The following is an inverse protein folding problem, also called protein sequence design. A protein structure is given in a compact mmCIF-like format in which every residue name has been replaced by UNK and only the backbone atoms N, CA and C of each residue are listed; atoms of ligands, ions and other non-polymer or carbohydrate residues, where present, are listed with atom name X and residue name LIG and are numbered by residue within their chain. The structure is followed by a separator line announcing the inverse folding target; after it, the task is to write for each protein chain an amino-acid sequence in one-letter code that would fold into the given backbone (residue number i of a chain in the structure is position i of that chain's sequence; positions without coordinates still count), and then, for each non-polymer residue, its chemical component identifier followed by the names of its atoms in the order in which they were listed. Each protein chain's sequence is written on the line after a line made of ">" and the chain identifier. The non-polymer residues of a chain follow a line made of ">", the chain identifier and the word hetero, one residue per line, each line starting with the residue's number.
data_IF_483674180852
#
_entry.id   IF_483674180852
#
_cell.length_a   1.000
_cell.length_b   1.000
_cell.length_c   1.000
_cell.angle_alpha   90.00
_cell.angle_beta   90.00
_cell.angle_gamma   90.00
#
_symmetry.space_group_name_H-M   'P 1'
#
loop_
_entity.id
_entity.type
_entity.pdbx_description
1 polymer ?
#
# COMPACT_ATOMS: atom_id res chain seq x y z
N UNK A 1 -11.63 10.22 25.61
CA UNK A 1 -11.96 10.02 27.56
C UNK A 1 -12.44 11.64 27.45
N UNK A 2 -11.16 12.56 28.01
CA UNK A 2 -11.64 13.83 28.32
C UNK A 2 -12.29 14.84 27.06
N UNK A 3 -12.36 13.95 25.83
CA UNK A 3 -12.96 15.24 24.89
C UNK A 3 -13.66 16.30 24.76
N UNK A 4 -14.95 15.72 25.25
CA UNK A 4 -16.13 16.64 25.34
C UNK A 4 -16.01 17.61 26.12
N UNK A 5 -15.08 17.38 27.35
CA UNK A 5 -15.13 18.36 28.50
C UNK A 5 -13.62 19.29 27.93
N UNK A 6 -13.01 18.90 27.38
CA UNK A 6 -12.13 19.73 26.37
C UNK A 6 -12.67 20.88 25.32
N UNK A 7 -14.18 20.10 24.66
CA UNK A 7 -14.38 21.36 24.28
C UNK A 7 -15.53 21.98 24.46
N UNK A 8 -16.31 21.77 26.07
CA UNK A 8 -17.03 22.54 26.52
C UNK A 8 -16.57 23.59 27.22
N UNK A 9 -14.76 23.29 27.87
CA UNK A 9 -13.91 24.11 28.28
C UNK A 9 -13.83 25.28 27.38
N UNK A 10 -13.25 24.41 25.69
CA UNK A 10 -12.85 26.30 25.06
C UNK A 10 -14.11 26.42 24.40
N UNK A 11 -15.39 26.16 24.53
CA UNK A 11 -16.24 27.20 24.13
C UNK A 11 -16.71 27.79 25.50
N UNK A 12 -16.98 28.14 26.89
CA UNK A 12 -17.04 28.54 27.57
C UNK A 12 -15.93 29.64 27.35
N UNK A 13 -14.70 29.50 27.38
CA UNK A 13 -13.14 30.61 26.85
C UNK A 13 -13.48 31.25 26.14
N UNK A 14 -14.72 31.12 24.90
CA UNK A 14 -15.14 31.72 23.84
C UNK A 14 -14.64 31.02 22.39
N UNK A 15 -14.24 30.13 22.48
CA UNK A 15 -14.06 29.58 20.91
C UNK A 15 -15.09 29.86 19.91
N UNK A 16 -14.98 30.05 18.94
CA UNK A 16 -15.75 30.62 17.87
C UNK A 16 -16.64 29.13 17.27
N UNK A 17 -15.40 28.27 16.76
CA UNK A 17 -16.04 27.00 16.43
C UNK A 17 -15.28 25.73 16.80
N UNK A 18 -15.40 24.67 16.63
CA UNK A 18 -14.94 23.10 17.33
C UNK A 18 -15.45 22.15 15.89
N UNK A 19 -14.52 21.24 15.96
CA UNK A 19 -14.55 20.50 15.34
C UNK A 19 -15.13 18.74 16.32
N UNK A 20 -15.91 18.28 15.34
CA UNK A 20 -17.33 17.08 15.98
C UNK A 20 -17.42 15.95 15.31
N UNK A 21 -17.50 14.75 15.32
CA UNK A 21 -18.04 13.94 14.41
C UNK A 21 -19.87 13.06 14.66
N UNK A 22 -20.28 12.96 13.89
CA UNK A 22 -21.79 11.81 13.96
C UNK A 22 -21.43 10.66 15.10
N UNK A 23 -22.18 10.43 16.08
CA UNK A 23 -21.67 9.60 17.23
C UNK A 23 -21.17 8.09 16.93
N UNK A 24 -21.70 7.70 16.02
CA UNK A 24 -21.53 6.35 15.19
C UNK A 24 -20.08 6.55 14.84
N UNK A 25 -19.14 7.49 14.50
CA UNK A 25 -18.04 7.32 14.20
C UNK A 25 -17.06 8.45 15.19
N UNK A 26 -17.71 8.77 16.10
CA UNK A 26 -16.86 9.68 17.20
C UNK A 26 -16.62 9.17 18.35
N UNK A 27 -15.91 9.60 19.07
CA UNK A 27 -14.61 8.98 20.48
C UNK A 27 -13.62 8.08 19.77
N UNK A 28 -12.98 7.80 20.80
CA UNK A 28 -11.53 7.39 20.94
C UNK A 28 -10.69 8.12 20.13
N UNK A 29 -10.00 7.54 19.05
CA UNK A 29 -9.36 8.36 18.59
C UNK A 29 -10.13 9.66 17.18
N UNK A 30 -10.89 9.28 16.86
CA UNK A 30 -12.07 10.18 16.20
C UNK A 30 -12.35 11.61 17.28
N UNK A 31 -13.60 12.40 16.33
CA UNK A 31 -13.24 13.43 17.43
C UNK A 31 -14.27 13.39 18.37
N UNK A 32 -15.48 14.44 18.88
CA UNK A 32 -16.22 14.02 19.80
C UNK A 32 -17.27 14.18 19.42
N UNK A 33 -17.99 13.37 19.77
CA UNK A 33 -19.86 13.52 19.00
C UNK A 33 -20.45 14.80 19.22
N UNK A 34 -20.95 14.77 17.99
CA UNK A 34 -21.78 16.29 17.66
C UNK A 34 -23.20 16.17 18.64
N UNK A 35 -23.85 14.97 18.34
CA UNK A 35 -25.04 15.17 19.20
C UNK A 35 -24.79 15.12 20.52
N UNK A 36 -23.52 14.70 21.65
CA UNK A 36 -23.63 15.03 23.04
C UNK A 36 -23.23 16.38 23.14
N UNK A 37 -22.27 16.78 22.09
CA UNK A 37 -22.06 18.75 22.07
C UNK A 37 -23.56 19.31 21.88
N UNK A 38 -24.26 19.53 21.31
CA UNK A 38 -25.03 20.19 20.83
C UNK A 38 -26.05 19.77 22.14
N UNK A 39 -26.14 18.66 22.45
CA UNK A 39 -27.37 18.62 23.65
C UNK A 39 -26.49 19.16 25.51
N UNK A 40 -25.20 19.29 25.74
CA UNK A 40 -24.87 19.43 26.21
C UNK A 40 -24.76 21.28 26.48
N UNK A 41 -24.87 21.73 25.30
CA UNK A 41 -24.54 23.26 25.08
C UNK A 41 -25.77 23.82 25.01
N UNK A 42 -27.10 22.79 24.79
CA UNK A 42 -28.68 23.29 24.76
C UNK A 42 -29.01 24.02 26.29
N UNK A 43 -29.97 25.34 25.79
CA UNK A 43 -30.29 26.18 26.70
C UNK A 43 -29.29 26.72 27.92
N UNK A 44 -27.91 26.88 27.28
CA UNK A 44 -27.10 27.73 27.77
C UNK A 44 -26.79 29.00 26.31
N UNK A 45 -25.88 29.58 27.51
CA UNK A 45 -25.72 31.03 26.33
C UNK A 45 -24.43 30.69 25.28
N UNK A 46 -24.31 29.70 25.27
CA UNK A 46 -23.61 28.84 24.00
C UNK A 46 -24.53 27.50 23.37
N UNK A 47 -25.76 28.15 23.25
CA UNK A 47 -25.88 27.08 23.00
C UNK A 47 -25.79 27.24 21.08
N UNK A 48 -25.41 26.10 20.43
CA UNK A 48 -25.26 26.00 18.81
C UNK A 48 -26.29 26.12 18.30
N UNK A 49 -27.31 26.21 18.37
CA UNK A 49 -28.46 26.47 17.53
C UNK A 49 -28.96 25.45 16.66
N UNK A 50 -27.96 24.42 16.97
CA UNK A 50 -28.43 22.94 15.29
C UNK A 50 -29.66 22.22 16.61
N UNK A 51 -30.26 21.98 15.22
CA UNK A 51 -31.52 21.12 15.91
C UNK A 51 -30.47 19.73 16.26
N UNK A 52 -30.87 18.98 17.76
CA UNK A 52 -30.84 17.79 17.93
C UNK A 52 -31.27 16.75 17.67
N UNK A 53 -32.63 16.86 16.66
CA UNK A 53 -32.78 15.32 16.58
C UNK A 53 -32.20 15.28 14.93
N UNK A 54 -32.50 16.24 14.21
CA UNK A 54 -31.78 16.46 12.74
C UNK A 54 -30.46 16.07 13.12
N UNK A 55 -29.35 16.13 14.22
CA UNK A 55 -28.12 15.45 14.37
C UNK A 55 -28.19 14.24 14.78
N UNK A 56 -29.28 13.95 15.50
CA UNK A 56 -29.21 11.96 15.50
C UNK A 56 -29.71 11.41 14.77
N UNK A 57 -30.63 12.26 13.91
CA UNK A 57 -31.38 11.14 12.62
C UNK A 57 -30.09 10.38 11.59
N UNK A 58 -29.27 11.17 11.40
CA UNK A 58 -28.09 10.56 10.70
C UNK A 58 -27.72 9.20 11.31
N UNK A 59 -27.43 8.76 12.69
CA UNK A 59 -26.40 8.07 13.06
C UNK A 59 -27.06 6.73 12.83
N UNK A 60 -28.43 6.15 12.47
CA UNK A 60 -28.54 4.95 11.86
C UNK A 60 -27.89 4.94 10.74
N UNK A 61 -28.43 5.69 10.04
CA UNK A 61 -27.46 5.99 8.89
C UNK A 61 -25.77 5.23 8.80
N UNK A 62 -24.90 6.32 9.88
CA UNK A 62 -23.88 6.20 9.95
C UNK A 62 -23.18 4.89 10.68
N UNK A 63 -23.89 4.44 11.42
CA UNK A 63 -23.94 3.47 11.85
C UNK A 63 -24.21 1.84 11.00
N UNK A 64 -24.78 1.81 10.08
CA UNK A 64 -25.05 0.61 9.12
C UNK A 64 -23.73 0.74 8.31
N UNK A 65 -23.43 2.35 7.65
CA UNK A 65 -22.51 2.31 6.87
C UNK A 65 -21.22 1.90 7.26
N UNK A 66 -20.92 2.23 8.82
CA UNK A 66 -19.52 1.87 9.73
C UNK A 66 -19.56 0.14 9.52
N UNK A 67 -20.58 -0.37 9.81
CA UNK A 67 -20.57 -1.78 10.05
C UNK A 67 -19.84 -2.70 8.56
N UNK A 68 -19.87 -1.78 6.99
CA UNK A 68 -19.46 -2.17 6.13
C UNK A 68 -17.91 -2.25 6.02
N UNK A 69 -17.55 -1.30 6.86
CA UNK A 69 -16.27 -0.79 6.95
C UNK A 69 -15.43 -1.94 8.15
N UNK A 70 -16.26 -2.86 9.00
CA UNK A 70 -15.90 -3.57 10.04
C UNK A 70 -14.05 -4.58 9.83
N UNK A 71 -13.89 -5.03 8.70
CA UNK A 71 -12.63 -5.48 8.57
C UNK A 71 -11.44 -3.93 9.02
N UNK A 72 -11.64 -3.31 9.02
CA UNK A 72 -10.94 -1.57 9.00
C UNK A 72 -11.15 -1.51 9.93
N UNK A 73 -11.65 -1.94 11.22
CA UNK A 73 -11.76 -0.97 12.71
C UNK A 73 -10.60 -0.99 12.99
N UNK A 74 -10.19 -0.11 14.08
CA UNK A 74 -8.97 0.29 14.44
C UNK A 74 -8.48 -0.39 15.88
N UNK A 75 -9.89 -1.18 16.25
CA UNK A 75 -9.05 -2.26 17.76
C UNK A 75 -9.40 -1.93 18.83
N UNK A 76 -9.72 -0.07 18.81
CA UNK A 76 -9.17 0.47 20.25
C UNK A 76 -10.77 0.17 21.21
N UNK A 77 -10.68 -0.86 22.37
CA UNK A 77 -11.53 -0.66 22.89
C UNK A 77 -12.35 0.14 23.81
N UNK A 78 -11.58 0.94 24.15
CA UNK A 78 -11.69 2.59 25.06
C UNK A 78 -10.89 4.06 24.64
N UNK A 79 -11.12 4.60 25.41
CA UNK A 79 -10.22 5.77 25.68
C UNK A 79 -8.87 5.43 26.59
N UNK A 80 -7.77 5.87 26.62
CA UNK A 80 -6.78 5.34 27.00
C UNK A 80 -5.47 6.74 27.65
N UNK A 81 -5.25 7.01 28.95
CA UNK A 81 -4.90 8.58 29.50
C UNK A 81 -2.86 7.93 29.18
N UNK A 82 -2.76 7.11 28.22
CA UNK A 82 -1.40 6.70 27.74
C UNK A 82 -1.03 8.16 26.79
N UNK A 83 -1.90 8.30 26.03
CA UNK A 83 -1.52 9.77 24.93
C UNK A 83 -0.90 10.68 25.90
N UNK A 84 -1.50 11.00 26.83
CA UNK A 84 -0.53 11.91 27.40
C UNK A 84 0.93 11.96 28.21
N UNK A 85 1.50 10.89 27.70
CA UNK A 85 2.92 10.40 28.24
C UNK A 85 3.50 10.24 26.40
N UNK A 86 2.72 9.36 25.48
CA UNK A 86 3.33 8.91 24.18
C UNK A 86 2.81 10.13 23.34
N UNK A 87 2.01 10.69 23.61
CA UNK A 87 1.66 11.51 22.11
C UNK A 87 2.03 11.57 20.97
N UNK A 88 1.50 10.06 20.77
CA UNK A 88 0.92 9.31 19.46
C UNK A 88 -0.15 10.14 18.90
N UNK A 89 -0.59 10.77 17.52
CA UNK A 89 -1.31 10.80 17.34
C UNK A 89 -2.64 9.83 16.78
N UNK A 90 -3.35 10.71 16.75
CA UNK A 90 -4.71 9.31 16.44
C UNK A 90 -4.33 7.98 14.79
N UNK A 91 -4.20 9.10 14.14
CA UNK A 91 -3.62 8.05 12.74
C UNK A 91 -2.77 7.48 12.82
N UNK A 92 -1.61 8.35 13.60
CA UNK A 92 -0.06 7.17 13.64
C UNK A 92 0.06 5.97 14.44
N UNK A 93 -1.36 5.74 15.63
CA UNK A 93 -1.64 4.78 16.99
C UNK A 93 -1.88 3.95 15.90
N UNK A 94 -2.90 4.10 15.45
CA UNK A 94 -3.66 2.95 14.01
C UNK A 94 -2.49 2.62 13.55
N UNK A 95 -1.84 3.61 13.19
CA UNK A 95 -0.83 2.44 12.03
C UNK A 95 0.44 1.95 12.37
N UNK A 96 0.72 2.00 13.74
CA UNK A 96 1.87 1.68 14.80
C UNK A 96 1.42 0.23 15.48
N UNK A 97 0.12 0.22 15.09
CA UNK A 97 -0.33 -0.93 15.93
C UNK A 97 -0.29 -2.34 14.82
N UNK A 98 -0.30 -2.03 13.56
CA UNK A 98 -0.85 -2.50 12.09
C UNK A 98 0.95 -2.83 12.09
N UNK A 99 2.04 -2.40 11.79
CA UNK A 99 3.16 -2.59 11.96
C UNK A 99 3.62 -3.27 13.02
N UNK A 100 2.83 -2.68 14.52
CA UNK A 100 3.91 -4.02 15.36
C UNK A 100 3.24 -5.27 14.89
N UNK A 101 1.93 -5.49 14.56
CA UNK A 101 1.66 -6.74 14.18
C UNK A 101 3.03 -7.48 13.23
N UNK A 102 3.16 -7.22 12.03
CA UNK A 102 3.28 -7.31 11.23
C UNK A 102 5.26 -7.29 11.58
N UNK A 103 5.82 -6.97 12.32
CA UNK A 103 6.96 -7.57 13.20
C UNK A 103 6.99 -8.28 14.31
N UNK A 104 5.68 -8.91 14.84
CA UNK A 104 5.61 -10.11 15.72
C UNK A 104 5.43 -9.03 17.17
N UNK A 105 5.44 -8.18 17.26
CA UNK A 105 5.15 -7.24 18.20
C UNK A 105 3.73 -6.86 18.64
N UNK A 106 2.68 -7.38 18.65
CA UNK A 106 1.78 -7.22 18.65
C UNK A 106 1.02 -7.48 19.93
N UNK A 107 1.40 -7.88 20.87
CA UNK A 107 1.38 -8.34 22.06
C UNK A 107 2.04 -7.30 23.22
N UNK A 108 3.17 -6.43 22.52
CA UNK A 108 3.81 -5.74 23.10
C UNK A 108 4.20 -3.75 22.94
N UNK A 109 2.92 -4.05 22.69
CA UNK A 109 1.71 -2.96 22.08
C UNK A 109 2.68 -1.44 23.22
N UNK A 110 2.40 -1.89 24.45
CA UNK A 110 2.88 -0.58 25.68
C UNK A 110 4.26 -0.39 25.67
N UNK A 111 5.30 -1.44 24.82
CA UNK A 111 6.71 -1.38 24.96
C UNK A 111 6.86 -0.21 23.81
N UNK A 112 6.27 -0.85 22.92
CA UNK A 112 6.07 0.38 21.59
C UNK A 112 5.66 1.75 22.01
N UNK A 113 4.84 1.89 22.56
CA UNK A 113 4.39 3.32 23.24
C UNK A 113 5.39 4.20 24.02
N UNK A 114 6.00 3.51 25.42
CA UNK A 114 7.09 3.68 26.06
C UNK A 114 7.92 4.24 25.25
N UNK A 115 9.08 3.32 23.85
CA UNK A 115 9.89 3.42 22.83
C UNK A 115 9.38 4.87 22.31
N UNK A 116 8.54 5.04 22.10
CA UNK A 116 8.01 6.33 20.89
C UNK A 116 8.19 7.70 21.82
N UNK A 117 7.57 7.85 23.50
CA UNK A 117 8.10 8.69 24.42
C UNK A 117 9.19 8.61 24.10
N UNK A 118 10.62 8.01 24.61
CA UNK A 118 12.00 7.90 24.06
C UNK A 118 12.24 8.66 23.32
N UNK A 119 12.09 7.42 22.33
CA UNK A 119 12.22 8.76 20.42
C UNK A 119 11.91 9.90 20.70
N UNK A 120 10.66 10.61 20.96
CA UNK A 120 10.67 11.75 21.37
C UNK A 120 11.41 12.56 21.77
N UNK A 121 11.80 12.10 23.44
CA UNK A 121 12.72 12.91 23.85
C UNK A 121 14.27 12.65 23.08
N UNK A 122 14.87 11.91 22.40
CA UNK A 122 15.73 11.44 21.82
C UNK A 122 15.74 12.88 20.38
N UNK A 123 14.74 13.04 19.69
CA UNK A 123 14.73 13.71 18.65
C UNK A 123 14.53 14.67 18.94
N UNK A 124 14.29 15.50 20.67
CA UNK A 124 14.23 17.10 20.70
C UNK A 124 12.85 17.55 20.69
N UNK A 125 11.79 16.41 21.62
CA UNK A 125 10.66 16.61 22.05
C UNK A 125 9.49 17.53 20.30
N UNK A 126 9.85 16.66 19.26
CA UNK A 126 9.44 17.83 18.50
C UNK A 126 7.49 17.68 18.34
N UNK A 127 7.14 18.68 17.58
CA UNK A 127 5.91 18.18 17.43
C UNK A 127 5.59 17.02 16.28
N UNK A 128 4.22 16.20 17.06
CA UNK A 128 3.94 15.52 16.47
C UNK A 128 2.89 15.20 15.60
N UNK A 129 2.98 15.61 13.87
CA UNK A 129 1.65 15.35 13.06
C UNK A 129 2.32 14.84 12.11
N UNK A 130 1.99 14.22 10.90
CA UNK A 130 2.46 13.37 9.76
C UNK A 130 3.48 15.06 8.86
N UNK A 131 4.88 14.99 8.50
CA UNK A 131 5.40 13.20 8.82
C UNK A 131 5.94 13.19 9.98
N UNK A 132 6.31 14.28 10.63
CA UNK A 132 7.37 14.16 11.77
C UNK A 132 6.57 12.64 12.99
N UNK A 133 5.46 12.67 12.78
CA UNK A 133 5.17 11.32 13.72
C UNK A 133 5.32 10.10 13.69
N UNK A 134 5.93 10.14 11.91
CA UNK A 134 6.14 8.68 11.07
C UNK A 134 7.53 8.66 11.73
N UNK A 135 8.58 9.92 11.82
CA UNK A 135 9.86 9.93 12.27
C UNK A 135 10.02 8.92 13.77
N UNK A 136 9.08 9.76 14.59
CA UNK A 136 9.07 9.02 15.76
C UNK A 136 8.48 7.87 15.59
N UNK A 137 8.12 7.40 14.81
CA UNK A 137 7.66 6.05 15.30
C UNK A 137 8.48 4.63 14.60
N UNK A 138 9.31 5.43 13.59
CA UNK A 138 9.75 4.51 13.04
C UNK A 138 11.23 4.40 13.42
N UNK A 139 11.50 5.21 14.14
CA UNK A 139 12.29 5.00 15.40
C UNK A 139 12.09 3.88 16.62
N UNK A 140 11.30 4.31 17.53
CA UNK A 140 10.61 3.44 18.28
C UNK A 140 10.48 1.96 17.96
N UNK A 141 9.53 2.11 16.73
CA UNK A 141 9.71 0.48 16.25
C UNK A 141 11.20 -0.24 15.83
N UNK A 142 11.69 0.87 15.23
CA UNK A 142 13.10 0.22 15.06
C UNK A 142 13.96 -0.13 16.92
N UNK A 143 13.74 0.68 17.42
CA UNK A 143 14.52 0.68 19.17
C UNK A 143 13.63 -0.67 19.34
N UNK A 144 12.65 -0.86 19.29
CA UNK A 144 11.63 -2.20 19.71
C UNK A 144 12.30 -3.45 19.04
N UNK A 145 12.27 -3.40 17.84
CA UNK A 145 13.18 -4.81 17.16
C UNK A 145 13.98 -5.15 17.55
N UNK A 146 15.04 -3.76 17.77
CA UNK A 146 16.87 -4.42 18.00
C UNK A 146 16.78 -4.63 19.76
N UNK A 147 15.51 -4.52 20.45
CA UNK A 147 15.63 -4.30 21.82
C UNK A 147 16.85 -3.84 22.35
N UNK A 148 17.04 -2.06 21.88
CA UNK A 148 18.34 -1.35 22.04
C UNK A 148 17.58 -0.51 23.63
N UNK A 149 18.32 0.05 24.21
CA UNK A 149 18.24 1.02 25.47
C UNK A 149 18.39 2.55 24.48
N UNK A 150 17.24 2.83 24.71
CA UNK A 150 17.17 4.41 24.24
C UNK A 150 18.15 5.05 24.86
N UNK A 151 18.54 5.21 26.35
CA UNK A 151 19.57 6.10 26.89
C UNK A 151 21.15 5.68 25.98
N UNK A 152 21.45 4.56 25.81
CA UNK A 152 22.59 4.14 24.88
C UNK A 152 22.06 4.45 23.28
N UNK A 153 20.99 4.50 22.96
CA UNK A 153 21.13 5.14 21.31
C UNK A 153 21.37 6.34 21.54
N UNK A 154 20.39 6.87 22.61
CA UNK A 154 20.62 8.24 22.22
C UNK A 154 22.13 8.80 22.61
N UNK A 155 23.37 8.19 23.32
CA UNK A 155 24.46 8.46 23.50
C UNK A 155 25.30 8.16 22.33
N UNK A 156 24.95 6.81 22.08
CA UNK A 156 26.06 6.31 20.37
C UNK A 156 25.42 5.84 19.11
N UNK A 157 24.62 6.82 18.88
CA UNK A 157 23.55 6.51 17.57
C UNK A 157 24.82 5.51 16.28
N UNK A 158 25.92 5.59 16.77
CA UNK A 158 26.94 5.50 15.28
C UNK A 158 26.93 3.86 15.33
N UNK A 159 25.98 3.30 16.71
CA UNK A 159 26.71 1.58 16.82
C UNK A 159 25.10 1.41 16.53
N UNK A 160 24.66 2.01 15.98
CA UNK A 160 23.25 1.54 15.39
C UNK A 160 22.72 1.28 13.99
N UNK A 161 22.32 0.73 13.64
CA UNK A 161 21.29 1.07 11.82
C UNK A 161 20.09 2.52 12.40
N UNK A 162 20.29 3.22 11.57
CA UNK A 162 19.38 4.50 11.78
C UNK A 162 18.14 4.41 10.33
N UNK A 163 16.65 4.47 10.92
CA UNK A 163 15.77 4.46 9.97
C UNK A 163 16.63 5.80 8.87
N UNK A 164 15.72 5.88 7.62
CA UNK A 164 16.14 7.04 6.66
C UNK A 164 15.40 8.08 7.07
N UNK A 165 14.13 7.86 7.52
CA UNK A 165 13.16 8.77 7.65
C UNK A 165 13.92 9.63 8.82
N UNK A 166 14.33 9.24 10.31
CA UNK A 166 15.59 9.91 10.75
C UNK A 166 16.43 10.41 10.44
N UNK A 167 17.14 9.96 10.21
CA UNK A 167 18.16 10.69 8.90
C UNK A 167 17.94 12.19 8.49
N UNK A 168 16.80 12.02 7.13
CA UNK A 168 16.37 12.85 6.38
C UNK A 168 15.83 13.95 7.59
N UNK A 169 15.04 13.73 8.66
CA UNK A 169 14.45 14.63 9.34
C UNK A 169 15.84 15.44 10.37
N UNK A 170 16.56 14.86 10.74
CA UNK A 170 17.81 15.20 11.30
C UNK A 170 18.60 16.25 10.11
N UNK A 171 18.41 15.85 8.69
CA UNK A 171 19.32 16.51 7.96
C UNK A 171 18.47 17.90 7.51
N UNK A 172 17.26 17.77 8.17
CA UNK A 172 16.31 19.58 7.86
C UNK A 172 15.36 18.81 6.78
N UNK A 173 15.03 17.93 6.10
CA UNK A 173 13.99 18.03 5.27
C UNK A 173 12.55 18.29 5.71
N UNK A 174 12.55 18.16 6.93
CA UNK A 174 10.79 18.32 7.49
C UNK A 174 10.94 20.11 8.46
N UNK A 175 12.29 20.91 7.78
CA UNK A 175 12.19 22.04 8.31
C UNK A 175 13.25 22.18 9.46
N UNK A 176 13.03 23.28 10.28
CA UNK A 176 13.56 23.59 11.25
C UNK A 176 13.25 23.64 12.85
N UNK A 177 13.42 23.18 13.83
CA UNK A 177 12.71 22.86 15.31
C UNK A 177 12.51 24.16 15.78
N UNK A 178 11.59 24.61 16.25
CA UNK A 178 11.55 25.40 17.29
C UNK A 178 12.40 26.13 18.67
N UNK A 179 12.61 24.77 18.89
CA UNK A 179 13.08 24.33 20.40
C UNK A 179 15.02 24.08 19.75
N UNK A 180 15.45 24.61 18.88
CA UNK A 180 16.54 23.95 18.51
C UNK A 180 16.56 22.23 18.02
N UNK A 181 17.41 21.92 17.57
CA UNK A 181 17.83 20.98 17.58
C UNK A 181 18.91 19.56 18.39
N UNK A 182 18.55 18.39 18.57
CA UNK A 182 19.38 17.80 19.49
C UNK A 182 20.73 17.92 19.58
N UNK A 183 21.60 18.37 19.96
CA UNK A 183 23.12 18.54 20.05
C UNK A 183 23.84 17.35 20.86
N UNK A 184 24.62 16.74 20.81
CA UNK A 184 25.60 16.36 19.91
C UNK A 184 24.93 15.34 19.00
N UNK A 185 23.58 14.75 19.30
CA UNK A 185 22.74 13.34 19.03
C UNK A 185 22.34 13.74 17.27
N UNK A 186 22.49 15.28 17.06
CA UNK A 186 22.02 15.38 15.42
C UNK A 186 23.59 15.15 14.94
N UNK A 187 24.52 15.72 15.16
CA UNK A 187 25.46 15.92 15.01
C UNK A 187 26.21 14.16 14.75
N UNK A 188 26.05 13.60 15.47
CA UNK A 188 26.39 11.87 14.74
C UNK A 188 25.56 11.18 14.20
N UNK A 189 24.32 11.53 14.15
CA UNK A 189 23.56 10.71 13.09
C UNK A 189 23.72 11.31 11.68
N UNK A 190 24.62 12.01 11.62
CA UNK A 190 24.86 12.86 9.88
C UNK A 190 26.39 12.78 10.06
N UNK A 191 26.80 11.99 10.78
CA UNK A 191 28.80 12.36 10.44
C UNK A 191 28.78 11.17 9.49
N UNK A 192 29.32 11.63 8.26
CA UNK A 192 29.53 10.66 7.37
C UNK A 192 28.49 10.33 6.06
N UNK A 193 27.60 11.09 6.08
CA UNK A 193 26.43 10.69 5.47
C UNK A 193 25.90 12.00 4.47
N UNK A 194 25.78 12.00 3.33
CA UNK A 194 25.62 12.50 2.33
C UNK A 194 23.43 13.09 1.89
N UNK A 195 23.75 13.90 2.43
CA UNK A 195 21.82 14.32 2.38
C UNK A 195 21.55 15.71 1.38
N UNK A 196 20.68 15.42 0.37
CA UNK A 196 20.31 16.42 -0.32
C UNK A 196 18.57 16.86 0.03
N UNK A 197 18.39 17.99 0.41
CA UNK A 197 17.18 18.79 0.93
C UNK A 197 16.90 19.84 -0.25
N UNK A 198 16.35 18.88 -1.04
CA UNK A 198 15.71 20.06 -3.02
C UNK A 198 14.56 19.47 -3.07
N UNK A 199 13.56 20.19 -3.78
CA UNK A 199 12.61 19.72 -4.44
C UNK A 199 13.41 19.89 -6.12
N UNK A 200 12.72 18.49 -7.06
CA UNK A 200 13.22 18.73 -8.29
C UNK A 200 12.77 19.92 -9.30
N UNK A 201 13.21 20.33 -10.23
CA UNK A 201 12.53 21.40 -10.99
C UNK A 201 11.44 21.38 -11.70
N UNK A 202 10.54 21.78 -11.53
CA UNK A 202 9.08 21.44 -12.14
C UNK A 202 9.16 21.74 -13.62
N UNK A 203 8.95 20.75 -14.52
CA UNK A 203 9.55 20.38 -16.06
C UNK A 203 8.16 21.54 -16.85
N UNK A 204 8.49 21.82 -17.69
CA UNK A 204 7.77 23.38 -18.76
C UNK A 204 6.64 22.52 -19.05
N UNK A 205 6.48 21.25 -19.52
CA UNK A 205 5.57 20.33 -19.96
C UNK A 205 4.59 20.33 -18.80
N UNK A 206 4.95 20.20 -17.83
CA UNK A 206 3.81 20.15 -16.36
C UNK A 206 3.40 21.06 -15.83
N UNK A 207 4.32 22.61 -16.05
CA UNK A 207 4.27 23.80 -15.96
C UNK A 207 2.38 23.63 -16.82
N UNK A 208 2.58 23.17 -17.76
CA UNK A 208 1.57 23.85 -19.21
C UNK A 208 0.02 22.58 -18.62
N UNK A 209 0.78 21.70 -18.01
CA UNK A 209 -0.43 20.82 -17.71
C UNK A 209 -1.42 21.08 -16.56
N UNK A 210 -0.40 22.03 -15.68
CA UNK A 210 -1.08 22.53 -14.88
C UNK A 210 -2.05 23.72 -14.39
N UNK A 211 -1.77 24.15 -15.87
CA UNK A 211 -2.69 25.85 -16.23
C UNK A 211 -3.35 24.93 -17.44
N UNK A 212 -3.55 23.81 -17.48
CA UNK A 212 -4.67 23.36 -18.34
C UNK A 212 -6.03 23.11 -17.89
N UNK A 213 -6.97 22.15 -18.38
CA UNK A 213 -8.15 21.67 -18.00
C UNK A 213 -7.96 21.10 -16.55
N UNK A 214 -9.53 21.17 -15.79
CA UNK A 214 -9.40 20.18 -14.47
C UNK A 214 -8.89 19.19 -14.57
N UNK A 215 -9.28 18.40 -15.59
CA UNK A 215 -8.74 17.03 -16.02
C UNK A 215 -7.01 16.65 -16.03
N UNK A 216 -6.64 17.58 -16.62
CA UNK A 216 -5.05 17.66 -16.84
C UNK A 216 -4.42 18.02 -15.84
N UNK A 217 -4.79 18.76 -14.93
CA UNK A 217 -4.05 19.64 -13.77
C UNK A 217 -4.12 18.43 -12.78
N UNK A 218 -5.44 17.61 -12.21
CA UNK A 218 -5.29 16.43 -11.83
C UNK A 218 -4.27 15.49 -12.15
N UNK A 219 -4.48 15.38 -12.96
CA UNK A 219 -3.79 13.76 -13.61
C UNK A 219 -2.31 14.31 -13.44
N UNK A 220 -1.86 15.36 -13.97
CA UNK A 220 -0.21 15.78 -13.40
C UNK A 220 0.07 15.82 -11.95
N UNK A 221 -1.01 16.31 -11.19
CA UNK A 221 -1.10 16.64 -9.36
C UNK A 221 -0.66 14.96 -9.24
N UNK A 222 -1.45 14.69 -9.76
CA UNK A 222 -1.24 13.14 -8.67
C UNK A 222 -0.07 12.22 -9.22
N UNK A 223 0.98 12.84 -10.38
CA UNK A 223 1.76 12.02 -10.93
C UNK A 223 2.80 12.36 -10.59
N UNK A 224 2.94 13.78 -9.87
CA UNK A 224 3.81 14.72 -9.34
C UNK A 224 3.78 14.83 -7.92
N UNK A 225 3.04 14.53 -7.48
CA UNK A 225 2.94 14.13 -6.22
C UNK A 225 2.85 13.00 -5.46
N UNK A 226 2.41 12.07 -5.99
CA UNK A 226 2.31 10.57 -5.99
C UNK A 226 2.81 9.40 -7.36
N UNK A 227 3.65 9.68 -7.39
CA UNK A 227 4.13 8.95 -8.75
C UNK A 227 3.75 7.35 -8.90
N UNK A 228 4.08 6.53 -7.71
CA UNK A 228 3.45 5.28 -7.56
C UNK A 228 2.11 4.88 -7.04
N UNK A 229 1.36 5.51 -6.64
CA UNK A 229 0.17 5.62 -6.22
C UNK A 229 -0.54 5.93 -7.50
N UNK A 230 -0.13 6.91 -8.50
CA UNK A 230 -0.65 7.60 -9.51
C UNK A 230 -0.28 5.65 -10.41
N UNK A 231 0.40 5.08 -10.53
CA UNK A 231 0.91 4.25 -11.80
C UNK A 231 -0.24 2.90 -11.24
N UNK A 232 -0.47 2.66 -9.79
CA UNK A 232 -0.87 1.50 -9.57
C UNK A 232 -2.79 2.15 -9.42
N UNK A 233 -2.89 3.27 -9.87
CA UNK A 233 -4.16 3.29 -9.89
C UNK A 233 -4.75 3.45 -11.39
N UNK A 234 -3.83 3.65 -11.84
CA UNK A 234 -3.76 3.71 -13.85
C UNK A 234 -3.93 1.98 -13.91
N UNK A 235 -2.99 1.24 -13.53
CA UNK A 235 -3.27 -0.16 -13.79
C UNK A 235 -4.31 -1.19 -12.85
N UNK A 236 -5.04 -0.47 -11.83
CA UNK A 236 -6.14 -1.08 -11.30
C UNK A 236 -7.82 -0.42 -12.40
N UNK A 237 -7.17 0.93 -13.17
CA UNK A 237 -8.45 1.32 -13.92
C UNK A 237 -8.47 1.08 -15.34
N UNK A 238 -7.32 0.79 -15.96
CA UNK A 238 -6.70 -0.27 -17.29
C UNK A 238 -7.30 -1.50 -16.87
N UNK A 239 -6.73 -2.68 -15.69
CA UNK A 239 -7.32 -3.74 -15.74
C UNK A 239 -9.01 -3.66 -15.09
N UNK A 240 -9.57 -3.16 -14.49
CA UNK A 240 -10.74 -3.18 -13.74
C UNK A 240 -11.65 -2.32 -14.35
N UNK A 241 -11.56 -1.30 -14.82
CA UNK A 241 -12.13 -0.28 -15.00
C UNK A 241 -12.47 0.76 -14.19
N UNK A 242 -13.42 1.50 -13.91
CA UNK A 242 -14.06 2.40 -13.00
C UNK A 242 -14.40 1.81 -12.00
N UNK A 243 -14.06 1.49 -10.65
CA UNK A 243 -14.48 0.48 -9.17
C UNK A 243 -14.97 1.27 -8.64
N UNK A 244 -15.20 2.87 -8.82
CA UNK A 244 -16.18 3.76 -7.42
C UNK A 244 -17.33 4.09 -7.88
N UNK A 245 -18.00 3.10 -8.84
CA UNK A 245 -19.44 2.81 -8.81
C UNK A 245 -19.72 1.55 -8.32
N UNK A 246 -18.73 1.07 -7.83
CA UNK A 246 -19.45 0.14 -7.31
C UNK A 246 -20.28 0.38 -5.39
N UNK A 247 -20.89 -0.19 -5.18
CA UNK A 247 -21.57 -0.45 -3.98
C UNK A 247 -20.35 -1.20 -2.97
N UNK A 248 -20.43 -0.50 -1.88
CA UNK A 248 -19.36 -0.61 -1.04
C UNK A 248 -19.52 -2.01 -0.36
N UNK A 249 -20.33 -3.02 -0.19
CA UNK A 249 -21.22 -4.61 -0.13
C UNK A 249 -20.27 -5.20 -1.04
N UNK A 250 -20.70 -5.00 -2.23
CA UNK A 250 -19.86 -5.85 -3.82
C UNK A 250 -18.41 -5.36 -4.22
N UNK A 251 -18.47 -3.92 -3.42
CA UNK A 251 -16.55 -4.00 -3.38
C UNK A 251 -15.63 -4.81 -2.82
N UNK A 252 -16.04 -4.83 -1.57
CA UNK A 252 -15.65 -5.54 -0.56
C UNK A 252 -15.65 -6.66 -0.10
N UNK A 253 -17.00 -7.34 -0.38
CA UNK A 253 -17.54 -9.05 -0.31
C UNK A 253 -17.79 -9.38 -1.24
N UNK A 254 -17.82 -9.06 -2.58
CA UNK A 254 -18.12 -9.73 -4.13
C UNK A 254 -19.53 -9.93 -3.95
N UNK A 255 -19.57 -10.79 -4.97
CA UNK A 255 -21.24 -10.87 -5.08
C UNK A 255 -21.65 -11.92 -4.22
N UNK A 256 -23.07 -12.33 -4.19
CA UNK A 256 -23.73 -13.11 -3.16
C UNK A 256 -24.64 -13.94 -4.38
N UNK A 257 -24.73 -15.10 -4.06
CA UNK A 257 -24.99 -16.42 -4.86
C UNK A 257 -26.72 -16.51 -4.70
N UNK A 258 -27.48 -16.26 -5.91
CA UNK A 258 -28.98 -15.78 -5.82
C UNK A 258 -29.22 -14.44 -5.55
N UNK A 259 -28.13 -13.76 -5.52
CA UNK A 259 -28.80 -11.99 -5.48
C UNK A 259 -28.17 -11.19 -6.72
N UNK A 260 -29.10 -9.94 -7.00
CA UNK A 260 -29.00 -9.67 -8.51
C UNK A 260 -28.36 -7.95 -8.07
N UNK A 261 -27.28 -8.18 -8.24
CA UNK A 261 -26.26 -7.12 -8.28
C UNK A 261 -26.61 -5.80 -9.06
N UNK A 262 -26.86 -4.49 -8.66
CA UNK A 262 -26.65 -3.35 -9.47
C UNK A 262 -26.07 -2.42 -9.51
N UNK A 263 -25.31 -2.52 -10.73
CA UNK A 263 -24.08 -1.34 -11.19
C UNK A 263 -24.74 -0.31 -11.82
N UNK A 264 -24.59 1.26 -11.29
CA UNK A 264 -24.95 2.09 -12.01
C UNK A 264 -23.23 2.52 -12.87
N UNK A 265 -23.05 2.57 -13.68
CA UNK A 265 -22.37 2.97 -14.91
C UNK A 265 -21.96 4.83 -14.80
N UNK A 266 -23.67 4.91 -15.23
CA UNK A 266 -23.68 6.39 -15.96
C UNK A 266 -24.85 6.37 -15.63
N UNK A 267 -25.85 8.03 -15.48
CA UNK A 267 -27.06 8.16 -15.07
C UNK A 267 -27.84 7.38 -16.49
N UNK A 268 -28.92 6.70 -15.69
CA UNK A 268 -29.92 6.13 -16.59
C UNK A 268 -29.22 4.27 -17.43
N UNK A 269 -27.78 4.24 -16.96
CA UNK A 269 -27.71 2.99 -17.73
C UNK A 269 -26.92 2.20 -16.63
N UNK A 270 -27.67 1.34 -15.88
CA UNK A 270 -27.21 -0.06 -15.10
C UNK A 270 -26.83 -1.19 -15.33
N UNK A 271 -25.99 -2.17 -15.10
CA UNK A 271 -25.80 -3.10 -15.09
C UNK A 271 -26.37 -4.22 -14.09
N UNK A 272 -27.25 -5.03 -14.40
CA UNK A 272 -27.78 -6.56 -14.11
C UNK A 272 -26.47 -7.76 -13.19
N UNK A 273 -26.04 -7.59 -12.46
CA UNK A 273 -24.79 -8.73 -12.20
C UNK A 273 -25.12 -9.66 -11.13
N UNK A 274 -24.84 -11.00 -11.83
CA UNK A 274 -25.67 -12.05 -10.33
C UNK A 274 -24.12 -13.04 -10.84
N UNK A 275 -24.37 -13.96 -9.64
CA UNK A 275 -23.62 -14.98 -9.45
C UNK A 275 -23.87 -15.97 -9.32
N UNK A 276 -23.70 -17.59 -10.57
CA UNK A 276 -24.49 -18.66 -10.27
C UNK A 276 -23.86 -19.81 -9.79
N UNK A 277 -22.79 -19.62 -10.33
CA UNK A 277 -22.03 -20.72 -9.83
C UNK A 277 -20.40 -20.22 -9.65
N UNK A 278 -19.74 -20.73 -8.77
CA UNK A 278 -17.89 -21.10 -8.83
C UNK A 278 -17.86 -22.25 -9.25
N UNK A 279 -17.00 -22.82 -10.10
CA UNK A 279 -16.38 -23.68 -10.62
C UNK A 279 -15.07 -24.24 -9.47
N UNK A 280 -14.48 -25.47 -9.34
CA UNK A 280 -13.59 -25.48 -8.82
C UNK A 280 -12.49 -25.03 -9.58
N UNK A 281 -11.37 -25.61 -8.50
CA UNK A 281 -10.01 -24.62 -9.34
C UNK A 281 -8.99 -25.58 -10.14
N UNK A 282 -8.83 -25.47 -11.31
CA UNK A 282 -8.15 -25.97 -12.35
C UNK A 282 -6.39 -26.20 -11.73
N UNK A 283 -5.32 -26.86 -12.57
CA UNK A 283 -4.43 -27.15 -11.79
C UNK A 283 -3.82 -26.21 -11.91
N UNK A 284 -3.70 -24.95 -13.02
CA UNK A 284 -3.62 -23.87 -12.39
C UNK A 284 -3.81 -22.63 -11.85
N UNK A 285 -4.57 -23.25 -10.87
CA UNK A 285 -5.32 -22.51 -9.39
C UNK A 285 -6.30 -21.22 -10.42
N UNK A 286 -7.12 -21.40 -11.60
CA UNK A 286 -7.87 -20.80 -12.02
C UNK A 286 -9.68 -21.08 -12.18
N UNK A 287 -10.16 -20.54 -11.41
CA UNK A 287 -11.72 -20.99 -11.08
C UNK A 287 -12.65 -20.29 -12.67
N UNK A 288 -13.58 -20.78 -12.93
CA UNK A 288 -14.43 -20.56 -13.57
C UNK A 288 -15.96 -20.53 -12.89
N UNK A 289 -15.73 -18.64 -12.93
CA UNK A 289 -17.01 -18.02 -12.20
C UNK A 289 -18.53 -17.99 -13.17
N UNK A 290 -19.18 -18.98 -12.96
CA UNK A 290 -20.81 -18.13 -13.58
C UNK A 290 -21.22 -17.19 -13.28
N UNK A 291 -21.44 -16.01 -14.02
CA UNK A 291 -22.04 -14.94 -13.80
C UNK A 291 -23.24 -14.54 -14.60
N UNK A 292 -24.29 -13.91 -14.65
CA UNK A 292 -25.37 -13.35 -15.41
C UNK A 292 -24.83 -11.75 -15.64
N UNK A 293 -25.09 -11.13 -16.70
CA UNK A 293 -24.94 -9.65 -16.96
C UNK A 293 -26.23 -9.31 -17.65
N UNK A 294 -26.94 -8.89 -17.20
CA UNK A 294 -28.05 -8.23 -17.88
C UNK A 294 -29.46 -9.42 -18.46
N UNK A 295 -29.32 -10.60 -17.47
CA UNK A 295 -29.89 -11.83 -17.54
C UNK A 295 -29.31 -13.24 -18.58
N UNK A 296 -28.01 -12.03 -19.21
CA UNK A 296 -27.14 -13.17 -19.89
C UNK A 296 -25.93 -13.95 -18.60
N UNK A 297 -25.99 -15.47 -19.27
CA UNK A 297 -24.76 -16.54 -18.44
C UNK A 297 -23.52 -15.81 -18.96
N UNK A 298 -22.79 -15.51 -18.84
CA UNK A 298 -20.85 -15.37 -18.95
C UNK A 298 -19.88 -15.94 -17.80
N UNK A 299 -19.30 -16.94 -18.53
CA UNK A 299 -18.33 -17.09 -17.95
C UNK A 299 -16.96 -16.32 -17.50
N UNK A 300 -16.62 -16.20 -16.35
CA UNK A 300 -15.86 -15.26 -15.65
C UNK A 300 -14.32 -16.59 -15.41
N UNK A 301 -12.84 -15.90 -15.72
CA UNK A 301 -11.82 -16.65 -15.13
C UNK A 301 -11.16 -15.97 -14.10
N UNK A 302 -11.26 -16.33 -12.94
CA UNK A 302 -10.87 -16.07 -11.83
C UNK A 302 -9.48 -16.68 -11.20
N UNK A 303 -7.93 -16.09 -10.93
CA UNK A 303 -7.15 -16.53 -10.32
C UNK A 303 -7.87 -16.91 -8.61
N UNK A 304 -7.64 -17.93 -8.14
CA UNK A 304 -7.87 -18.14 -6.82
C UNK A 304 -6.11 -18.49 -6.07
N UNK A 305 -6.41 -17.26 -5.53
CA UNK A 305 -5.12 -16.95 -4.78
C UNK A 305 -4.44 -17.25 -3.33
N UNK A 306 -5.87 -18.33 -3.06
CA UNK A 306 -5.20 -19.01 -2.10
C UNK A 306 -4.33 -20.39 -2.09
N UNK A 307 -4.52 -20.80 -3.74
CA UNK A 307 -4.07 -22.31 -4.18
C UNK A 307 -2.47 -21.61 -4.23
N UNK A 308 -1.62 -21.96 -3.99
CA UNK A 308 -0.08 -22.44 -4.17
C UNK A 308 0.00 -23.17 -5.72
N UNK A 309 0.43 -22.83 -6.58
CA UNK A 309 0.38 -23.13 -7.98
C UNK A 309 1.94 -23.52 -7.73
N UNK A 310 2.50 -24.63 -8.06
CA UNK A 310 3.94 -24.96 -7.61
C UNK A 310 4.07 -25.11 -9.71
N UNK A 311 3.51 -24.69 -10.34
CA UNK A 311 4.11 -24.61 -11.95
C UNK A 311 4.74 -24.06 -11.80
N UNK A 312 5.74 -24.28 -12.11
CA UNK A 312 7.29 -24.02 -11.98
C UNK A 312 6.96 -23.07 -13.69
N UNK A 313 6.88 -21.32 -13.16
CA UNK A 313 6.65 -20.79 -14.78
C UNK A 313 7.96 -20.44 -15.27
N UNK A 314 8.11 -21.45 -16.82
CA UNK A 314 9.21 -21.02 -17.10
C UNK A 314 9.95 -19.71 -17.32
N UNK A 315 10.88 -19.25 -16.92
CA UNK A 315 11.77 -18.40 -16.75
C UNK A 315 11.46 -17.56 -18.42
N UNK A 316 11.00 -15.98 -18.49
CA UNK A 316 11.21 -15.77 -20.07
C UNK A 316 12.65 -14.72 -19.70
N UNK A 317 12.86 -15.40 -21.47
CA UNK A 317 14.54 -14.29 -21.74
C UNK A 317 13.94 -13.18 -21.87
N UNK A 318 14.96 -12.17 -21.57
CA UNK A 318 15.13 -11.29 -21.36
C UNK A 318 15.81 -10.31 -22.66
N UNK A 319 15.24 -9.65 -23.74
CA UNK A 319 15.72 -9.58 -25.08
C UNK A 319 16.86 -8.21 -25.21
N UNK A 320 16.62 -7.50 -23.58
CA UNK A 320 18.23 -7.10 -23.64
C UNK A 320 19.58 -8.01 -23.34
N UNK A 321 19.13 -8.85 -23.16
CA UNK A 321 20.49 -10.13 -22.99
C UNK A 321 21.08 -10.75 -24.01
N UNK A 322 21.63 -9.86 -25.15
CA UNK A 322 21.83 -11.10 -26.07
C UNK A 322 22.48 -12.66 -26.15
N UNK A 323 22.89 -12.62 -24.80
CA UNK A 323 23.11 -14.26 -24.71
C UNK A 323 21.60 -15.03 -24.18
N UNK A 324 20.54 -14.71 -24.34
CA UNK A 324 19.62 -15.38 -23.69
C UNK A 324 18.68 -16.34 -24.82
N UNK A 325 18.87 -17.32 -24.91
CA UNK A 325 18.08 -18.12 -26.07
C UNK A 325 16.77 -18.79 -25.46
N UNK A 326 15.50 -17.72 -26.58
CA UNK A 326 14.17 -17.80 -26.18
C UNK A 326 13.72 -18.97 -26.88
N UNK A 327 12.40 -19.60 -26.85
CA UNK A 327 11.55 -20.30 -27.60
C UNK A 327 11.11 -19.17 -28.80
N UNK A 328 10.63 -19.69 -30.24
CA UNK A 328 10.42 -18.76 -31.05
C UNK A 328 9.20 -19.11 -31.01
N UNK A 329 8.37 -20.03 -30.57
CA UNK A 329 7.18 -20.47 -30.71
C UNK A 329 6.67 -21.60 -29.59
N UNK A 330 5.30 -21.88 -29.33
CA UNK A 330 5.10 -22.94 -28.23
C UNK A 330 4.98 -24.01 -29.21
N UNK A 331 5.43 -24.85 -28.20
CA UNK A 331 6.01 -26.61 -28.84
C UNK A 331 6.85 -27.21 -27.59
N UNK A 332 7.39 -28.67 -28.14
CA UNK A 332 8.34 -29.75 -26.89
C UNK A 332 9.82 -29.06 -27.99
N UNK A 333 10.45 -28.46 -26.53
CA UNK A 333 12.01 -28.05 -26.65
C UNK A 333 12.80 -29.35 -25.98
N UNK A 334 13.80 -29.97 -27.03
CA UNK A 334 14.69 -30.75 -26.89
C UNK A 334 16.11 -30.14 -26.77
N UNK A 335 17.12 -30.05 -25.91
CA UNK A 335 18.14 -29.75 -25.83
C UNK A 335 19.48 -30.22 -26.72
N UNK A 336 20.36 -29.80 -27.73
CA UNK A 336 21.47 -30.27 -28.10
C UNK A 336 23.03 -29.84 -27.59
N UNK A 337 22.77 -29.49 -26.35
CA UNK A 337 23.88 -28.81 -26.17
C UNK A 337 24.02 -29.03 -24.55
N UNK A 338 25.15 -29.48 -23.65
CA UNK A 338 25.65 -28.91 -22.34
C UNK A 338 26.03 -27.96 -21.80
N UNK A 339 25.78 -27.97 -20.50
CA UNK A 339 26.42 -26.76 -19.89
C UNK A 339 28.32 -26.69 -20.27
N UNK A 340 28.53 -25.68 -19.93
CA UNK A 340 30.21 -25.98 -20.53
C UNK A 340 30.64 -25.95 -22.24
N UNK A 341 29.37 -26.10 -23.08
CA UNK A 341 29.74 -26.43 -24.47
C UNK A 341 29.64 -25.02 -24.79
N UNK A 342 31.24 -24.96 -25.95
CA UNK A 342 31.36 -24.11 -26.92
C UNK A 342 30.04 -24.08 -27.98
N UNK A 343 29.64 -22.79 -28.50
CA UNK A 343 28.78 -22.67 -29.19
C UNK A 343 29.10 -21.64 -30.28
N UNK A 344 28.87 -21.87 -31.54
CA UNK A 344 28.89 -20.41 -32.34
C UNK A 344 27.75 -19.44 -33.00
N UNK A 345 27.78 -18.67 -32.84
CA UNK A 345 26.60 -17.51 -33.30
C UNK A 345 25.69 -18.67 -34.60
N UNK A 346 25.06 -18.58 -34.75
CA UNK A 346 23.66 -19.65 -36.21
C UNK A 346 23.97 -21.24 -35.54
N UNK A 347 25.17 -21.58 -34.67
CA UNK A 347 24.82 -22.89 -34.30
C UNK A 347 23.96 -23.40 -33.82
N UNK A 348 22.66 -24.67 -33.80
CA UNK A 348 21.71 -25.29 -33.42
C UNK A 348 22.29 -25.81 -31.96
N UNK A 349 21.69 -25.26 -31.15
CA UNK A 349 21.61 -25.28 -29.53
C UNK A 349 20.76 -26.10 -28.75
N UNK A 350 19.31 -26.24 -29.43
CA UNK A 350 18.00 -26.98 -29.34
C UNK A 350 17.31 -27.64 -30.56
N UNK A 351 15.95 -28.60 -30.87
CA UNK A 351 14.95 -28.28 -31.79
C UNK A 351 13.65 -28.21 -30.96
N UNK A 352 12.61 -27.67 -31.51
CA UNK A 352 11.44 -27.32 -31.31
C UNK A 352 11.05 -28.08 -32.09
N UNK A 353 9.64 -29.07 -31.64
CA UNK A 353 8.60 -29.95 -32.10
C UNK A 353 7.09 -28.99 -31.98
N UNK A 354 6.83 -28.90 -33.16
CA UNK A 354 5.53 -27.93 -32.76
C UNK A 354 4.27 -28.49 -34.11
N UNK A 355 2.96 -28.40 -34.12
CA UNK A 355 2.56 -29.03 -35.12
C UNK A 355 3.01 -29.96 -36.25
N UNK A 356 3.57 -31.15 -36.02
CA UNK A 356 4.27 -31.70 -36.81
C UNK A 356 5.19 -31.29 -37.60
N UNK A 357 5.41 -30.49 -37.35
CA UNK A 357 7.14 -29.84 -37.66
C UNK A 357 8.01 -29.48 -36.61
N UNK A 358 8.97 -30.04 -37.24
CA UNK A 358 10.51 -29.84 -36.49
C UNK A 358 11.13 -28.61 -36.54
N UNK A 359 11.62 -27.77 -36.05
CA UNK A 359 12.58 -26.72 -36.09
C UNK A 359 13.65 -26.88 -34.94
N UNK A 360 14.95 -25.92 -35.98
CA UNK A 360 16.55 -25.41 -35.02
C UNK A 360 16.41 -24.60 -34.10
N UNK A 361 16.40 -24.32 -33.30
CA UNK A 361 16.49 -23.41 -32.58
C UNK A 361 18.72 -22.25 -32.12
N UNK A 362 18.49 -21.65 -32.41
CA UNK A 362 20.49 -21.20 -32.89
C UNK A 362 20.79 -20.03 -31.97
N UNK A 363 21.87 -20.51 -31.46
CA UNK A 363 22.22 -19.58 -30.42
C UNK A 363 22.64 -18.43 -30.99
N UNK A 364 22.47 -17.14 -31.10
CA UNK A 364 22.96 -15.78 -31.45
C UNK A 364 23.99 -15.25 -31.16
N UNK A 365 24.80 -15.69 -30.43
CA UNK A 365 25.91 -15.44 -30.27
C UNK A 365 27.28 -16.64 -29.95
N UNK A 366 28.12 -15.98 -30.69
CA UNK A 366 29.56 -16.99 -29.86
C UNK A 366 29.63 -17.42 -28.56
N UNK A 367 29.62 -18.24 -27.66
CA UNK A 367 30.08 -18.35 -26.51
C UNK A 367 30.52 -19.49 -25.48
N UNK A 368 30.23 -20.07 -24.63
CA UNK A 368 30.07 -20.47 -23.92
C UNK A 368 28.75 -20.95 -23.11
N UNK A 369 28.00 -22.90 -22.94
CA UNK A 369 26.73 -22.30 -22.33
C UNK A 369 27.11 -22.53 -20.96
N UNK A 370 26.07 -21.43 -20.39
CA UNK A 370 26.36 -21.41 -18.98
C UNK A 370 25.41 -21.64 -18.05
N UNK A 371 24.00 -21.88 -18.55
CA UNK A 371 23.24 -22.84 -17.86
C UNK A 371 21.94 -23.12 -18.75
N UNK A 372 21.60 -24.11 -18.17
CA UNK A 372 20.15 -24.68 -18.79
C UNK A 372 19.12 -24.46 -17.91
N UNK A 373 17.89 -23.70 -18.81
CA UNK A 373 16.96 -23.70 -18.08
C UNK A 373 16.17 -24.57 -17.89
N UNK A 374 15.70 -25.85 -19.12
CA UNK A 374 15.06 -26.91 -19.06
C UNK A 374 16.20 -28.16 -19.30
N UNK A 375 15.66 -29.13 -18.20
CA UNK A 375 16.31 -30.38 -18.60
C UNK A 375 16.25 -31.59 -19.18
N UNK A 376 15.19 -31.70 -19.97
CA UNK A 376 14.49 -32.73 -19.88
C UNK A 376 14.02 -32.42 -21.49
N UNK A 377 12.90 -33.32 -22.54
CA UNK A 377 12.35 -32.52 -23.11
C UNK A 377 11.01 -31.89 -22.76
N UNK A 378 10.70 -30.94 -23.04
CA UNK A 378 9.42 -30.32 -22.08
C UNK A 378 8.64 -29.23 -22.82
N UNK A 379 7.14 -28.91 -22.99
CA UNK A 379 6.64 -28.28 -23.48
C UNK A 379 6.87 -26.66 -23.05
N UNK A 380 6.79 -26.00 -23.97
CA UNK A 380 7.15 -24.37 -23.37
C UNK A 380 6.31 -23.71 -24.59
N UNK A 381 6.11 -22.40 -23.55
CA UNK A 381 5.58 -21.09 -24.36
C UNK A 381 6.91 -20.39 -25.49
N UNK A 382 5.74 -19.38 -26.25
CA UNK A 382 7.04 -19.04 -26.86
C UNK A 382 7.22 -17.80 -26.01
N UNK A 383 9.03 -17.32 -26.42
CA UNK A 383 9.57 -16.47 -25.26
C UNK A 383 9.70 -16.60 -24.20
N UNK A 384 9.72 -18.26 -23.45
CA UNK A 384 10.59 -18.98 -22.02
C UNK A 384 11.86 -19.00 -23.11
N UNK A 385 12.61 -18.98 -21.61
CA UNK A 385 14.06 -19.05 -21.99
C UNK A 385 14.46 -20.32 -21.75
N UNK A 386 15.05 -20.94 -22.87
CA UNK A 386 16.06 -22.51 -22.79
C UNK A 386 17.44 -22.65 -22.22
N UNK A 387 18.12 -21.76 -22.34
CA UNK A 387 19.31 -21.47 -22.30
C UNK A 387 20.16 -20.49 -21.77
N UNK A 388 21.06 -20.13 -21.59
CA UNK A 388 21.89 -18.73 -21.10
C UNK A 388 23.39 -19.36 -22.10
N UNK A 389 23.74 -18.48 -22.79
CA UNK A 389 25.27 -18.46 -23.39
C UNK A 389 25.92 -17.27 -23.12
N UNK A 390 26.92 -17.54 -22.10
CA UNK A 390 27.51 -16.19 -22.06
C UNK A 390 28.81 -16.01 -23.26
N UNK A 391 28.64 -15.05 -23.82
CA UNK A 391 29.38 -14.62 -24.83
C UNK A 391 30.71 -14.53 -24.71
N UNK A 392 31.40 -14.92 -25.88
CA UNK A 392 33.25 -15.25 -25.97
C UNK A 392 33.05 -13.50 -26.04
N UNK A 393 34.01 -12.64 -25.10
CA UNK A 393 34.34 -11.40 -25.49
C UNK A 393 35.68 -11.15 -26.32
#
# INVERSE_FOLDING_TARGET
>A
GGQLATLLAASAAGADAVDVAAAPMAGTTSQPSLSALVAALANTDRDTGIDLEAASDLEPYWEAVRHLYRPFESGLPGPTGRVYRHEIPGGQLSNLRQQAIALGLAEDFELIEDLYAAANDILGRVPKVTPSSKVVGDLALHLAAVKADPADFAANPERYDIPDSVVGFMAGELGDLPGGWPEPFRSKVLQGREHHVGSAPLQAEDAEKLAGSSVERRATLNRLLFPAPTKEFERVRDTFGDVSVLDTVDYLYGLEHGAEHVVEIERGVQLFVGLEAIGEADEKGMRTVMTTLNGQLRPVFVRDRSISVEVRQAEKADTSKPGQVAAPFAGVVTLKTAEGDRVSAGQPVASIEAMKMEAAITSPVDGVVERLVIGSPQQVDAGDLLLVVRPAG
#
